data_IF_079011758713
#
_entry.id   IF_079011758713
#
_cell.length_a   1.000
_cell.length_b   1.000
_cell.length_c   1.000
_cell.angle_alpha   90.00
_cell.angle_beta   90.00
_cell.angle_gamma   90.00
#
_symmetry.space_group_name_H-M   'P 1'
#
loop_
_entity.id
_entity.type
_entity.pdbx_description
1 polymer ?
#
# COMPACT_ATOMS: atom_id res chain seq x y z
N UNK A 1 -9.30 -19.67 -3.59
CA UNK A 1 -8.14 -20.64 -3.15
C UNK A 1 -8.42 -22.39 -2.75
N UNK A 2 -9.28 -23.03 -2.24
CA UNK A 2 -9.64 -24.26 -1.83
C UNK A 2 -9.59 -24.82 -3.43
N UNK A 3 -10.65 -23.74 -3.98
CA UNK A 3 -11.22 -24.45 -5.03
C UNK A 3 -10.03 -24.50 -6.40
N UNK A 4 -8.75 -23.93 -5.68
CA UNK A 4 -7.64 -24.26 -7.32
C UNK A 4 -6.95 -24.89 -6.88
N UNK A 5 -6.77 -25.36 -5.48
CA UNK A 5 -6.25 -27.06 -5.49
C UNK A 5 -7.02 -27.90 -5.51
N UNK A 6 -8.42 -27.78 -5.44
CA UNK A 6 -9.14 -29.10 -5.78
C UNK A 6 -8.76 -28.86 -7.22
N UNK A 7 -9.35 -28.25 -8.16
CA UNK A 7 -9.40 -28.30 -9.33
C UNK A 7 -7.80 -28.76 -9.78
N UNK A 8 -6.67 -27.73 -9.32
CA UNK A 8 -5.08 -29.06 -10.09
C UNK A 8 -4.91 -29.91 -9.91
N UNK A 9 -5.38 -30.59 -8.69
CA UNK A 9 -5.60 -32.02 -8.13
C UNK A 9 -6.08 -32.84 -9.02
N UNK A 10 -7.54 -32.41 -9.06
CA UNK A 10 -8.63 -33.05 -10.41
C UNK A 10 -7.79 -33.19 -11.89
N UNK A 11 -6.82 -32.35 -12.25
CA UNK A 11 -5.86 -32.20 -13.27
C UNK A 11 -4.76 -32.59 -13.64
N UNK A 12 -4.36 -33.08 -12.57
CA UNK A 12 -3.10 -33.63 -12.30
C UNK A 12 -1.82 -32.30 -12.41
N UNK A 13 -2.40 -31.13 -11.82
CA UNK A 13 -1.86 -30.25 -11.86
C UNK A 13 -1.16 -29.84 -10.47
N UNK A 14 0.20 -29.81 -10.51
CA UNK A 14 1.01 -29.77 -9.10
C UNK A 14 1.64 -27.75 -9.11
N UNK A 15 0.39 -27.55 -8.40
CA UNK A 15 0.26 -26.16 -7.57
C UNK A 15 1.95 -25.65 -6.56
N UNK A 16 3.16 -26.06 -7.57
CA UNK A 16 4.75 -25.36 -6.82
C UNK A 16 4.36 -24.12 -6.45
N UNK A 17 5.29 -23.91 -5.65
CA UNK A 17 5.87 -22.47 -4.99
C UNK A 17 6.52 -21.65 -6.52
N UNK A 18 7.41 -22.97 -6.96
CA UNK A 18 8.42 -22.14 -8.08
C UNK A 18 7.74 -21.71 -9.25
N UNK A 19 6.12 -22.36 -9.57
CA UNK A 19 5.38 -22.50 -10.64
C UNK A 19 4.49 -20.93 -10.47
N UNK A 20 4.06 -20.66 -9.04
CA UNK A 20 4.02 -19.07 -9.25
C UNK A 20 4.74 -18.16 -9.46
N UNK A 21 6.38 -18.47 -8.80
CA UNK A 21 7.04 -16.94 -8.84
C UNK A 21 7.69 -17.30 -10.34
N UNK A 22 7.60 -18.46 -11.05
CA UNK A 22 7.60 -18.52 -12.75
C UNK A 22 6.87 -17.91 -13.78
N UNK A 23 5.70 -17.79 -13.18
CA UNK A 23 4.48 -17.38 -13.85
C UNK A 23 4.60 -15.42 -13.11
N UNK A 24 4.80 -15.08 -12.12
CA UNK A 24 4.94 -13.73 -11.91
C UNK A 24 6.01 -13.08 -12.97
N UNK A 25 7.21 -13.60 -13.34
CA UNK A 25 8.32 -13.08 -14.02
C UNK A 25 7.16 -12.49 -15.52
N UNK A 26 6.71 -13.33 -15.77
CA UNK A 26 5.34 -13.06 -17.29
C UNK A 26 4.28 -11.97 -17.04
N UNK A 27 4.47 -11.87 -15.41
CA UNK A 27 3.17 -10.05 -15.31
C UNK A 27 3.81 -8.87 -16.31
N UNK A 28 2.89 -8.70 -17.46
CA UNK A 28 2.84 -7.24 -17.82
C UNK A 28 2.73 -6.16 -17.14
N UNK A 29 3.54 -5.61 -16.61
CA UNK A 29 2.96 -4.48 -15.58
C UNK A 29 2.86 -3.24 -16.30
N UNK A 30 2.56 -2.19 -16.34
CA UNK A 30 1.92 -1.01 -16.82
C UNK A 30 3.37 -0.03 -17.06
N UNK A 31 2.94 0.90 -18.26
CA UNK A 31 4.28 1.34 -18.58
C UNK A 31 4.46 2.38 -17.41
N UNK A 32 6.07 2.23 -17.42
CA UNK A 32 6.57 3.42 -16.25
C UNK A 32 6.80 2.65 -14.72
N UNK A 33 6.21 1.64 -14.83
CA UNK A 33 5.86 0.92 -13.06
C UNK A 33 7.52 0.35 -12.78
N UNK A 34 8.07 -0.22 -13.54
CA UNK A 34 9.72 -0.77 -13.49
C UNK A 34 10.84 0.44 -13.16
N UNK A 35 10.26 1.84 -13.97
CA UNK A 35 11.35 2.67 -12.64
C UNK A 35 10.67 3.72 -12.12
N UNK A 36 9.23 3.32 -11.89
CA UNK A 36 8.55 4.47 -11.01
C UNK A 36 9.43 4.49 -9.52
N UNK A 37 9.34 3.12 -8.88
CA UNK A 37 9.78 3.16 -7.08
C UNK A 37 11.09 3.89 -7.05
N UNK A 38 12.20 3.33 -7.87
CA UNK A 38 13.37 4.10 -8.13
C UNK A 38 13.01 6.11 -8.10
N UNK A 39 12.48 6.41 -9.25
CA UNK A 39 11.89 7.49 -9.27
C UNK A 39 11.21 8.33 -8.24
N UNK A 40 10.24 7.73 -7.27
CA UNK A 40 9.45 8.18 -5.63
C UNK A 40 10.88 8.41 -4.82
N UNK A 41 11.56 7.27 -5.36
CA UNK A 41 12.62 7.05 -3.66
C UNK A 41 13.60 7.96 -3.83
N UNK A 42 14.25 8.42 -5.29
CA UNK A 42 14.71 9.36 -5.18
C UNK A 42 14.06 11.16 -5.25
N UNK A 43 13.00 11.11 -5.60
CA UNK A 43 12.29 12.25 -4.89
C UNK A 43 12.02 12.11 -3.42
N UNK A 44 11.83 11.75 -2.52
CA UNK A 44 12.04 11.57 -1.41
C UNK A 44 13.11 11.52 -0.89
N UNK A 45 14.27 11.27 -1.24
CA UNK A 45 15.44 11.41 -0.58
C UNK A 45 15.89 12.89 -1.02
N UNK A 46 15.59 13.65 -1.85
CA UNK A 46 15.83 15.17 -2.31
C UNK A 46 15.00 16.23 -1.37
N UNK A 47 14.44 15.61 -0.63
CA UNK A 47 13.01 16.29 -0.16
C UNK A 47 13.44 15.64 1.26
N UNK A 48 14.33 15.09 1.66
CA UNK A 48 14.87 14.59 3.27
C UNK A 48 13.50 13.49 4.36
N UNK A 49 12.93 12.67 2.82
CA UNK A 49 12.03 11.58 3.17
C UNK A 49 12.57 10.41 3.05
N UNK A 50 12.03 9.43 4.09
CA UNK A 50 11.93 8.13 4.09
C UNK A 50 10.77 7.78 3.10
N UNK A 51 10.58 6.80 1.90
CA UNK A 51 9.38 6.38 1.03
C UNK A 51 9.39 4.97 1.07
N UNK A 52 8.16 4.37 1.53
CA UNK A 52 8.41 2.73 2.10
C UNK A 52 7.57 2.28 1.43
N UNK A 53 7.28 1.16 0.39
CA UNK A 53 6.88 0.79 -0.83
C UNK A 53 5.96 -0.21 -0.09
N UNK A 54 4.71 -0.52 -0.48
CA UNK A 54 3.79 -1.96 0.17
C UNK A 54 2.84 -2.82 -0.99
N UNK A 55 2.59 -3.66 -0.87
CA UNK A 55 1.78 -4.39 -1.49
C UNK A 55 0.36 -5.07 -0.66
N UNK A 56 -0.62 -4.74 -0.90
CA UNK A 56 -1.63 -5.28 -0.49
C UNK A 56 -2.95 -5.84 -1.51
N UNK A 57 -2.60 -7.21 -1.51
CA UNK A 57 -3.52 -6.95 -2.96
C UNK A 57 -4.35 -8.89 -2.37
N UNK A 58 -5.37 -9.40 -3.07
CA UNK A 58 -5.98 -10.23 -3.33
C UNK A 58 -5.57 -11.12 -4.25
N UNK A 59 -3.93 -10.93 -5.14
CA UNK A 59 -3.80 -11.29 -5.89
C UNK A 59 -2.69 -12.64 -4.68
N UNK A 60 -2.12 -13.65 -5.51
CA UNK A 60 -0.85 -14.93 -4.60
C UNK A 60 0.61 -14.01 -4.50
N UNK A 61 1.01 -13.80 -3.31
CA UNK A 61 1.88 -13.46 -3.16
C UNK A 61 3.52 -13.69 -3.74
N UNK A 62 3.34 -15.12 -3.93
CA UNK A 62 4.36 -16.26 -4.59
C UNK A 62 4.29 -15.48 -6.13
N UNK A 63 3.36 -15.17 -6.77
CA UNK A 63 3.39 -14.99 -8.36
C UNK A 63 3.80 -13.46 -8.15
N UNK A 64 3.59 -12.28 -7.07
CA UNK A 64 3.88 -11.17 -7.10
C UNK A 64 5.51 -11.06 -6.47
N UNK A 65 6.03 -11.96 -6.09
CA UNK A 65 7.62 -12.27 -5.39
C UNK A 65 8.24 -12.36 -7.04
N UNK A 66 7.70 -12.78 -7.62
CA UNK A 66 8.20 -13.44 -9.11
C UNK A 66 8.46 -12.75 -9.84
N UNK A 67 7.39 -11.01 -9.82
CA UNK A 67 7.57 -10.31 -10.44
C UNK A 67 8.80 -9.58 -10.19
N UNK A 68 9.72 -8.83 -11.14
CA UNK A 68 10.40 -7.94 -11.04
C UNK A 68 11.04 -6.76 -9.84
N UNK A 69 9.61 -5.99 -9.60
CA UNK A 69 9.93 -4.48 -8.57
C UNK A 69 9.51 -5.98 -7.41
N UNK A 70 9.05 -7.02 -7.31
CA UNK A 70 9.06 -8.02 -5.68
C UNK A 70 10.08 -6.91 -4.51
N UNK A 71 11.31 -6.90 -5.55
CA UNK A 71 12.22 -5.92 -4.40
C UNK A 71 12.61 -4.86 -3.91
N UNK A 72 10.65 -3.99 -4.91
CA UNK A 72 10.88 -2.73 -4.20
C UNK A 72 10.20 -2.38 -2.68
N UNK A 73 9.31 -3.56 -2.63
CA UNK A 73 8.53 -3.94 -1.76
C UNK A 73 9.27 -4.01 -0.18
N UNK A 74 8.72 -2.80 0.72
CA UNK A 74 9.05 -3.32 2.44
C UNK A 74 8.35 -4.85 2.69
N UNK A 75 7.32 -5.04 2.31
CA UNK A 75 6.55 -5.70 2.59
C UNK A 75 5.38 -6.50 1.67
N UNK A 76 4.65 -7.53 1.39
CA UNK A 76 3.57 -7.96 0.16
C UNK A 76 3.16 -8.83 1.23
N UNK A 77 1.85 -8.12 1.25
CA UNK A 77 0.47 -8.73 1.86
C UNK A 77 -0.09 -8.97 0.71
N UNK A 78 -0.35 -10.19 0.54
CA UNK A 78 -1.15 -11.20 -0.30
C UNK A 78 -1.81 -12.00 0.07
N UNK A 79 -2.60 -13.24 -0.61
CA UNK A 79 -3.14 -14.22 -0.30
C UNK A 79 -1.81 -15.60 -0.65
N UNK A 80 -1.59 -16.43 0.23
CA UNK A 80 -0.45 -17.36 0.02
C UNK A 80 -1.08 -18.96 0.51
N UNK A 81 -0.35 -19.86 -0.03
CA UNK A 81 -0.94 -20.95 0.60
C UNK A 81 0.09 -21.61 1.65
N UNK A 82 -0.17 -22.46 2.13
CA UNK A 82 1.00 -23.83 2.98
C UNK A 82 1.55 -24.76 2.17
N UNK A 83 2.73 -24.86 2.29
CA UNK A 83 3.11 -26.14 1.29
C UNK A 83 3.91 -27.19 1.64
N UNK A 84 3.97 -27.98 1.43
CA UNK A 84 4.45 -29.63 1.61
C UNK A 84 6.14 -29.70 1.62
N UNK A 85 7.03 -30.40 1.84
CA UNK A 85 8.27 -30.59 1.94
C UNK A 85 8.60 -30.89 -0.03
N UNK A 86 7.93 -31.13 -0.76
CA UNK A 86 8.18 -31.11 -2.01
C UNK A 86 7.91 -29.46 -2.50
N UNK A 87 7.41 -28.69 -2.30
CA UNK A 87 6.99 -27.48 -2.68
C UNK A 87 5.71 -27.53 -3.15
N UNK A 88 4.55 -28.20 -2.67
CA UNK A 88 3.38 -28.34 -3.42
C UNK A 88 2.30 -27.75 -2.28
N UNK A 89 1.37 -26.41 -3.19
CA UNK A 89 0.26 -26.04 -2.45
C UNK A 89 -0.68 -27.36 -1.96
N UNK A 90 -1.16 -27.20 -0.15
CA UNK A 90 -1.78 -28.12 -0.40
C UNK A 90 -3.09 -27.78 1.03
N UNK A 91 -2.69 -26.11 1.29
CA UNK A 91 -4.04 -25.71 2.15
C UNK A 91 -4.02 -24.35 1.53
N UNK A 92 -4.49 -23.27 1.80
CA UNK A 92 -4.35 -22.44 1.84
C UNK A 92 -3.88 -21.62 3.17
N UNK A 93 -2.91 -20.36 3.33
CA UNK A 93 -2.66 -20.20 4.36
C UNK A 93 -2.94 -17.97 5.16
N UNK A 94 -3.47 -17.55 4.32
CA UNK A 94 -3.87 -16.26 3.94
C UNK A 94 -4.68 -16.07 2.89
N UNK A 95 -5.81 -15.60 3.12
CA UNK A 95 -6.81 -15.47 2.51
C UNK A 95 -7.17 -14.08 2.21
N UNK A 96 -6.59 -13.15 1.21
CA UNK A 96 -6.93 -11.66 1.30
C UNK A 96 -8.09 -11.02 0.68
N UNK A 97 -9.49 -10.61 1.17
CA UNK A 97 -10.45 -10.15 0.96
C UNK A 97 -10.33 -8.81 0.80
N UNK A 98 -11.50 -7.69 1.01
CA UNK A 98 -11.46 -6.21 0.86
C UNK A 98 -11.61 -5.81 2.53
N UNK A 99 -11.92 -6.58 3.08
CA UNK A 99 -11.91 -6.81 5.02
C UNK A 99 -10.31 -6.82 5.38
N UNK A 100 -9.58 -7.75 4.84
CA UNK A 100 -8.37 -7.95 5.18
C UNK A 100 -7.28 -6.84 4.61
N UNK A 101 -7.70 -6.58 3.71
CA UNK A 101 -7.13 -5.32 3.45
C UNK A 101 -6.87 -4.50 3.97
N UNK A 102 -7.65 -3.66 4.58
CA UNK A 102 -8.14 -2.82 5.93
C UNK A 102 -7.49 -3.41 6.97
N UNK A 103 -7.63 -4.29 7.60
CA UNK A 103 -6.22 -4.64 8.29
C UNK A 103 -4.96 -4.70 8.25
N UNK A 104 -4.49 -4.86 7.46
CA UNK A 104 -3.09 -4.32 6.86
C UNK A 104 -2.55 -3.45 6.76
N UNK A 105 -3.82 -2.50 6.51
CA UNK A 105 -3.31 -0.86 6.56
C UNK A 105 -3.39 -0.45 7.76
N UNK A 106 -3.59 -0.82 8.88
CA UNK A 106 -3.60 -0.70 10.31
C UNK A 106 -2.21 -1.56 10.77
N UNK A 107 -1.83 -3.03 10.34
CA UNK A 107 -0.51 -3.22 10.20
C UNK A 107 0.56 -2.22 9.98
N UNK A 108 0.46 -1.55 8.98
CA UNK A 108 1.88 -1.17 7.98
C UNK A 108 1.59 0.13 8.85
N UNK A 109 0.12 1.26 9.35
CA UNK A 109 0.68 2.11 10.31
C UNK A 109 1.59 1.94 11.63
N UNK A 110 1.24 0.79 12.09
CA UNK A 110 1.88 0.24 12.97
C UNK A 110 3.48 -0.16 12.92
N UNK A 111 3.49 -0.64 11.77
CA UNK A 111 5.01 -1.34 11.60
C UNK A 111 5.08 -2.44 11.56
N UNK A 112 3.60 -3.34 11.68
CA UNK A 112 3.82 -4.73 11.90
C UNK A 112 3.81 -5.21 10.64
N UNK A 113 4.81 -5.84 10.23
CA UNK A 113 5.37 -7.09 9.58
C UNK A 113 5.03 -8.28 8.98
N UNK A 114 4.20 -8.78 10.11
CA UNK A 114 3.78 -10.34 10.75
C UNK A 114 2.42 -10.56 10.10
N UNK A 115 2.05 -11.55 9.32
CA UNK A 115 0.67 -11.41 8.71
C UNK A 115 -0.11 -11.87 10.11
N UNK A 116 0.37 -12.92 10.54
CA UNK A 116 0.23 -13.52 11.39
C UNK A 116 0.13 -13.06 13.19
N UNK A 117 0.55 -11.82 13.27
CA UNK A 117 0.64 -11.09 14.43
C UNK A 117 -0.84 -10.79 14.91
N UNK A 118 -1.64 -10.86 15.52
CA UNK A 118 -2.52 -10.52 15.87
C UNK A 118 -2.58 -9.65 17.59
N UNK A 119 -1.65 -9.45 18.40
CA UNK A 119 -1.25 -9.15 19.50
C UNK A 119 -0.96 -7.86 19.20
N UNK A 120 -0.07 -6.99 18.58
CA UNK A 120 0.85 -5.91 18.93
C UNK A 120 -0.50 -5.49 17.63
N UNK A 121 -0.97 -5.84 16.56
CA UNK A 121 -2.11 -4.74 16.07
C UNK A 121 -3.43 -4.70 16.95
N UNK A 122 -3.73 -5.18 18.40
CA UNK A 122 -4.41 -4.72 18.69
C UNK A 122 -4.32 -3.87 20.07
N UNK A 123 -2.82 -3.51 20.25
CA UNK A 123 -2.26 -2.85 21.35
C UNK A 123 -2.39 -1.76 20.77
N UNK A 124 -2.85 -0.28 21.69
CA UNK A 124 -3.04 1.31 21.69
C UNK A 124 -2.06 1.95 20.99
N UNK A 125 -1.62 2.24 19.99
CA UNK A 125 -0.33 3.03 19.84
C UNK A 125 -0.90 4.65 19.35
N UNK A 126 -0.40 5.96 20.20
CA UNK A 126 -0.39 7.57 19.77
C UNK A 126 -0.28 7.57 18.34
N UNK A 127 -1.28 8.46 17.77
CA UNK A 127 -0.87 8.64 16.19
C UNK A 127 0.31 9.10 16.07
N UNK A 128 0.92 10.05 16.73
CA UNK A 128 2.47 10.48 16.51
C UNK A 128 3.42 9.53 17.04
N UNK A 129 3.08 8.35 17.61
CA UNK A 129 3.97 7.43 17.86
C UNK A 129 4.10 6.46 16.83
N UNK A 130 3.28 6.10 15.71
CA UNK A 130 3.21 5.36 14.99
C UNK A 130 4.03 5.43 13.56
N UNK A 131 4.64 4.55 13.21
CA UNK A 131 5.90 4.53 12.42
C UNK A 131 5.44 5.32 11.06
N UNK A 132 4.10 4.42 10.73
CA UNK A 132 3.57 5.26 8.94
C UNK A 132 2.21 5.70 9.54
N UNK A 133 2.13 6.55 9.79
CA UNK A 133 0.89 7.38 10.18
C UNK A 133 -0.24 7.90 8.58
N UNK A 134 -1.38 7.24 9.17
CA UNK A 134 -2.43 6.93 7.89
C UNK A 134 -2.47 8.62 7.08
N UNK A 135 -2.15 9.67 7.68
CA UNK A 135 -2.06 11.30 7.45
C UNK A 135 -1.10 11.13 6.12
N UNK A 136 0.32 10.36 6.20
CA UNK A 136 1.45 10.40 5.49
C UNK A 136 1.30 9.09 4.46
N UNK A 137 0.27 8.69 4.47
CA UNK A 137 -0.11 7.34 3.41
C UNK A 137 -0.39 8.06 1.75
N UNK A 138 -0.26 7.33 0.57
CA UNK A 138 -0.66 7.55 -0.61
C UNK A 138 -1.32 5.38 -1.27
N UNK A 139 -2.21 5.92 -0.89
CA UNK A 139 -2.91 4.62 -1.45
C UNK A 139 -3.58 4.40 -2.97
N UNK A 140 -2.79 3.57 -3.52
CA UNK A 140 -3.37 2.79 -5.10
C UNK A 140 -4.03 2.15 -5.21
N UNK A 141 -5.88 2.22 -5.59
CA UNK A 141 -6.54 1.55 -6.25
C UNK A 141 -7.06 1.17 -7.06
N UNK A 142 -7.45 -0.05 -7.74
CA UNK A 142 -7.75 0.04 -9.48
C UNK A 142 -9.43 -0.39 -9.97
N UNK A 143 -10.50 -0.66 -8.70
CA UNK A 143 -11.28 -0.80 -8.45
C UNK A 143 -12.35 -1.01 -7.29
N UNK A 144 -13.62 -1.68 -7.02
CA UNK A 144 -14.46 -1.37 -6.06
C UNK A 144 -13.62 -2.41 -5.10
N UNK A 145 -13.37 -3.46 -5.26
CA UNK A 145 -12.31 -4.34 -4.04
C UNK A 145 -11.75 -3.58 -3.22
N UNK A 146 -10.74 -2.35 -3.87
CA UNK A 146 -10.27 -1.36 -2.81
C UNK A 146 -10.79 -0.41 -2.20
N UNK A 147 -12.33 0.06 -2.04
CA UNK A 147 -13.05 1.23 -2.36
C UNK A 147 -12.82 1.07 -0.43
N UNK A 148 -13.21 0.19 0.25
CA UNK A 148 -12.82 -0.01 1.96
C UNK A 148 -11.40 0.47 2.40
N UNK A 149 -10.50 0.06 1.65
CA UNK A 149 -9.24 0.94 1.87
C UNK A 149 -8.92 1.97 1.56
N UNK A 150 -9.29 2.29 0.03
CA UNK A 150 -9.15 3.50 0.01
C UNK A 150 -10.10 4.99 0.96
N UNK A 151 -11.44 4.66 0.89
CA UNK A 151 -11.95 5.53 2.31
C UNK A 151 -11.61 5.45 3.06
N UNK A 152 -10.71 4.14 4.27
CA UNK A 152 -10.22 4.23 5.25
C UNK A 152 -8.77 5.08 5.46
N UNK A 153 -8.22 5.44 4.25
CA UNK A 153 -6.80 5.99 4.17
C UNK A 153 -7.30 7.32 4.21
N UNK A 154 -8.35 7.90 3.22
CA UNK A 154 -8.85 9.14 3.00
C UNK A 154 -9.88 9.96 4.71
N UNK A 155 -10.24 9.18 4.99
CA UNK A 155 -10.85 9.49 6.21
C UNK A 155 -10.31 9.63 7.49
N UNK A 156 -8.65 9.01 7.17
CA UNK A 156 -7.55 9.33 8.43
C UNK A 156 -6.57 10.44 7.53
N UNK A 157 -7.33 11.25 7.02
CA UNK A 157 -6.12 12.40 6.30
C UNK A 157 -5.12 11.99 5.77
N UNK A 158 -5.02 10.79 5.11
CA UNK A 158 -3.75 9.94 3.56
C UNK A 158 -4.39 10.65 2.45
N UNK A 159 -4.12 10.02 1.23
CA UNK A 159 -4.85 9.76 -0.33
C UNK A 159 -5.01 9.17 -0.51
N UNK A 160 -5.65 9.09 -1.23
CA UNK A 160 -6.75 7.76 -1.70
C UNK A 160 -6.10 8.30 -3.63
N UNK A 161 -5.24 7.34 -4.39
CA UNK A 161 -5.70 7.51 -5.78
C UNK A 161 -6.11 6.34 -6.83
N UNK A 162 -7.05 6.59 -7.28
CA UNK A 162 -7.98 5.57 -7.97
C UNK A 162 -7.00 5.59 -9.49
N UNK A 163 -6.74 4.18 -10.10
CA UNK A 163 -6.20 4.49 -10.96
C UNK A 163 -6.62 2.79 -12.13
N UNK A 164 -6.80 4.16 -13.26
CA UNK A 164 -7.17 3.28 -14.80
C UNK A 164 -6.77 2.52 -15.70
N UNK A 165 -6.94 1.55 -16.12
CA UNK A 165 -6.17 1.44 -17.32
C UNK A 165 -6.07 2.40 -18.63
N UNK A 166 -5.18 2.78 -19.28
CA UNK A 166 -5.25 4.03 -19.76
C UNK A 166 -6.07 3.29 -21.25
N UNK A 167 -6.91 4.25 -22.23
CA UNK A 167 -8.04 3.54 -23.13
C UNK A 167 -9.18 2.38 -23.05
N UNK A 168 -9.24 2.29 -21.92
CA UNK A 168 -10.21 1.59 -21.04
C UNK A 168 -11.60 2.89 -20.66
N UNK A 169 -12.27 2.99 -21.30
CA UNK A 169 -13.42 3.83 -21.13
C UNK A 169 -14.12 3.78 -19.90
N UNK A 170 -14.71 2.44 -19.75
CA UNK A 170 -15.81 1.77 -18.61
C UNK A 170 -14.68 1.89 -17.15
N UNK A 171 -13.48 1.60 -17.86
CA UNK A 171 -12.96 1.66 -16.00
C UNK A 171 -12.40 3.20 -15.91
N UNK A 172 -12.65 3.73 -16.48
CA UNK A 172 -12.52 5.78 -16.62
C UNK A 172 -13.78 5.56 -16.21
N UNK A 173 -14.94 5.70 -16.47
CA UNK A 173 -16.01 5.80 -15.58
C UNK A 173 -16.15 5.26 -13.94
N UNK A 174 -15.97 3.86 -14.14
CA UNK A 174 -15.96 3.37 -12.70
C UNK A 174 -15.29 4.58 -11.69
N UNK A 175 -13.67 4.82 -12.24
CA UNK A 175 -12.85 5.89 -11.16
C UNK A 175 -13.55 7.15 -10.81
N UNK A 176 -13.87 7.50 -12.09
CA UNK A 176 -14.36 8.94 -12.08
C UNK A 176 -15.88 9.00 -10.96
N UNK A 177 -16.34 8.10 -11.07
CA UNK A 177 -17.70 7.38 -10.04
C UNK A 177 -17.05 7.65 -9.09
N UNK A 178 -15.90 7.20 -8.07
CA UNK A 178 -15.28 7.06 -7.31
C UNK A 178 -14.60 8.70 -6.55
N UNK A 179 -14.44 9.06 -7.73
CA UNK A 179 -14.05 10.95 -7.54
C UNK A 179 -15.70 11.81 -6.80
N UNK A 180 -16.63 11.24 -7.79
CA UNK A 180 -17.79 12.37 -7.31
C UNK A 180 -18.45 11.89 -6.39
N UNK A 181 -18.27 10.48 -5.93
CA UNK A 181 -18.91 10.11 -4.52
C UNK A 181 -17.73 10.50 -3.06
N UNK A 182 -16.78 11.06 -3.50
CA UNK A 182 -15.85 11.65 -2.59
C UNK A 182 -15.18 10.40 -1.54
N UNK A 183 -14.64 8.99 -2.71
CA UNK A 183 -14.44 7.45 -1.97
C UNK A 183 -12.92 7.77 -2.02
N UNK A 184 -12.48 8.94 -3.04
CA UNK A 184 -11.28 9.08 -3.34
C UNK A 184 -11.03 10.49 -3.50
N UNK A 185 -9.00 10.58 -3.23
CA UNK A 185 -8.34 12.23 -3.55
C UNK A 185 -8.71 12.38 -5.13
N UNK A 186 -8.09 11.46 -5.70
CA UNK A 186 -7.19 11.17 -6.94
C UNK A 186 -8.03 10.55 -7.95
N UNK A 187 -8.28 10.20 -9.34
CA UNK A 187 -8.28 9.81 -10.34
C UNK A 187 -6.91 9.92 -11.55
N UNK A 188 -6.69 8.50 -11.49
CA UNK A 188 -5.49 9.39 -13.13
C UNK A 188 -5.32 8.03 -13.99
N UNK A 189 -4.90 7.81 -14.79
CA UNK A 189 -4.29 7.04 -15.67
C UNK A 189 -3.39 6.33 -15.25
N UNK A 190 -3.65 4.76 -15.55
CA UNK A 190 -2.05 3.63 -14.83
C UNK A 190 -0.90 3.90 -16.21
N UNK A 191 -0.25 5.37 -15.94
CA UNK A 191 1.01 5.44 -16.80
C UNK A 191 1.77 6.13 -16.01
N UNK A 192 2.52 5.29 -15.29
CA UNK A 192 3.62 5.52 -14.28
C UNK A 192 4.83 6.54 -14.72
N UNK A 193 5.21 6.50 -16.17
CA UNK A 193 5.73 7.33 -16.88
C UNK A 193 6.26 8.84 -15.93
N UNK A 194 7.47 9.22 -15.76
CA UNK A 194 8.23 10.66 -15.06
C UNK A 194 7.35 11.64 -16.18
N UNK A 195 7.11 12.52 -14.99
CA UNK A 195 6.36 13.86 -15.72
C UNK A 195 4.51 13.48 -15.55
N UNK A 196 4.34 12.27 -15.64
CA UNK A 196 2.84 12.47 -16.01
C UNK A 196 1.61 12.51 -15.20
N UNK A 197 0.67 12.47 -15.39
CA UNK A 197 -0.62 13.14 -14.14
C UNK A 197 -0.07 12.03 -12.94
N UNK A 198 -0.07 11.06 -13.03
CA UNK A 198 -0.40 10.37 -11.49
C UNK A 198 1.79 10.89 -11.57
N UNK A 199 2.39 10.94 -11.22
CA UNK A 199 4.01 11.52 -11.58
C UNK A 199 3.66 12.38 -10.32
N UNK A 200 3.27 13.56 -10.94
CA UNK A 200 2.30 15.06 -10.46
C UNK A 200 1.73 14.75 -9.03
N UNK A 201 0.88 14.20 -9.23
CA UNK A 201 0.08 14.11 -8.39
C UNK A 201 0.58 13.75 -6.72
N UNK A 202 1.26 12.76 -7.50
CA UNK A 202 1.98 11.68 -6.16
C UNK A 202 3.02 12.60 -5.47
N UNK A 203 3.68 13.28 -6.19
CA UNK A 203 5.04 14.38 -6.07
C UNK A 203 4.42 15.85 -4.95
N UNK A 204 3.33 15.96 -5.74
CA UNK A 204 2.51 17.18 -4.63
C UNK A 204 2.29 16.71 -3.56
N UNK A 205 1.58 15.13 -3.45
CA UNK A 205 1.01 14.69 -2.46
C UNK A 205 2.31 14.89 -1.38
N UNK A 206 3.40 14.23 -1.57
CA UNK A 206 4.65 13.84 -1.07
C UNK A 206 5.19 15.92 -0.54
N UNK A 207 4.98 16.24 -1.27
CA UNK A 207 5.36 17.92 -0.75
C UNK A 207 3.99 18.10 0.33
N UNK A 208 2.86 18.07 0.11
CA UNK A 208 1.87 18.60 1.16
C UNK A 208 2.10 17.76 2.33
N UNK A 209 2.54 16.53 2.22
CA UNK A 209 2.55 15.84 3.70
C UNK A 209 4.08 16.34 4.26
N UNK A 210 5.39 16.59 3.66
CA UNK A 210 6.04 17.09 4.20
C UNK A 210 5.87 18.75 4.75
N UNK A 211 5.47 19.52 3.73
CA UNK A 211 4.61 20.90 4.60
C UNK A 211 4.26 20.54 6.15
N UNK A 212 3.05 19.62 5.86
CA UNK A 212 2.15 19.71 6.90
C UNK A 212 3.16 19.08 8.35
N UNK A 213 4.15 18.49 7.97
CA UNK A 213 4.46 17.66 9.15
C UNK A 213 5.94 18.73 10.03
N UNK A 214 5.83 19.65 9.03
CA UNK A 214 6.93 20.67 9.39
C UNK A 214 6.49 21.73 10.09
N UNK A 215 5.22 21.98 9.48
CA UNK A 215 4.23 22.64 10.74
C UNK A 215 3.81 22.36 11.46
N UNK A 216 3.27 21.27 11.59
CA UNK A 216 3.52 20.18 13.49
C UNK A 216 3.94 20.77 14.07
N UNK A 217 5.72 20.06 13.36
CA UNK A 217 6.56 20.69 14.75
C UNK A 217 7.30 21.36 15.35
N UNK A 218 6.63 22.80 13.74
CA UNK A 218 7.00 23.91 14.67
C UNK A 218 6.25 24.37 16.01
N UNK A 219 4.94 24.02 15.42
CA UNK A 219 3.69 24.02 16.46
C UNK A 219 3.97 23.34 17.71
N UNK A 220 4.47 22.51 18.05
CA UNK A 220 4.78 21.40 18.61
C UNK A 220 6.05 21.86 19.40
N UNK A 221 7.29 22.46 19.04
CA UNK A 221 8.52 23.74 19.31
C UNK A 221 7.98 24.64 20.52
N UNK A 222 7.07 25.41 19.66
CA UNK A 222 6.39 26.96 20.18
C UNK A 222 5.58 26.59 21.54
N UNK A 223 4.93 25.27 21.62
CA UNK A 223 4.16 24.75 22.51
C UNK A 223 5.11 24.22 24.13
N UNK A 224 6.23 23.66 23.49
CA UNK A 224 6.87 23.28 24.01
C UNK A 224 8.37 24.53 24.63
N UNK A 225 8.64 25.57 24.13
CA UNK A 225 9.38 26.45 24.75
C UNK A 225 8.28 27.23 25.65
N UNK A 226 6.92 27.41 25.52
CA UNK A 226 6.19 28.07 26.20
C UNK A 226 5.93 27.66 27.99
N UNK A 227 6.03 26.18 27.71
CA UNK A 227 5.40 25.70 29.28
C UNK A 227 7.24 25.18 29.72
N UNK A 228 8.14 25.14 28.79
CA UNK A 228 9.44 25.63 30.04
C UNK A 228 9.32 27.33 30.31
N UNK A 229 9.23 28.24 29.95
CA UNK A 229 8.93 29.33 30.42
C UNK A 229 8.16 29.52 31.93
N UNK A 230 6.96 29.23 31.50
CA UNK A 230 6.04 28.45 32.54
C UNK A 230 6.77 28.09 34.06
N UNK A 231 7.57 27.16 34.01
CA UNK A 231 7.98 25.90 34.79
C UNK A 231 9.82 26.88 35.56
N UNK A 232 9.85 27.75 34.31
CA UNK A 232 11.04 28.14 35.35
C UNK A 232 10.41 30.15 36.06
N UNK A 233 9.03 30.62 35.42
CA UNK A 233 8.62 31.21 36.34
C UNK A 233 8.36 30.94 38.13
N UNK A 234 7.85 29.69 37.99
CA UNK A 234 7.03 28.82 39.13
C UNK A 234 8.14 28.37 40.30
N UNK A 235 9.51 28.67 40.21
CA UNK A 235 10.58 28.67 41.15
C UNK A 235 10.98 29.61 41.51
#
# INVERSE_FOLDING_TARGET
>A
MNLMIMEAKAKGISLKRDSFKQFGKDVELFKGVKEWFGIINRYGKENDLEIKHYINSSGMKEMIEGTEIAKEFEAIYACSFIYNVDGIAYWPSIAVDYTTKTQFLFKINKGIKSVSDNIAINEYVPDDERPVPFKQMIYFGDGETDIPSMKLVKEHGGNSIAVYKPRDGNKKIIAEKLISENRVNFVCPADYSEDKEIYKVVTTIIDKIKSDYDFENLQKLHKANADKSKSKNNK
#
